data_IF_977648867208
#
_entry.id   IF_977648867208
#
_cell.length_a   1.000
_cell.length_b   1.000
_cell.length_c   1.000
_cell.angle_alpha   90.00
_cell.angle_beta   90.00
_cell.angle_gamma   90.00
#
_symmetry.space_group_name_H-M   'P 1'
#
loop_
_entity.id
_entity.type
_entity.pdbx_description
1 polymer ?
#
# COMPACT_ATOMS: atom_id res chain seq x y z
N UNK A 1 -30.70 20.87 -42.33
CA UNK A 1 -28.95 20.12 -43.20
C UNK A 1 -28.70 20.40 -41.83
N UNK A 2 -27.77 19.39 -40.90
CA UNK A 2 -27.00 19.66 -39.94
C UNK A 2 -25.89 20.06 -40.49
N UNK A 3 -25.09 21.95 -40.40
CA UNK A 3 -24.03 22.31 -40.72
C UNK A 3 -22.72 21.01 -40.09
N UNK A 4 -21.85 20.47 -40.41
CA UNK A 4 -21.03 20.24 -40.19
C UNK A 4 -19.56 21.00 -39.74
N UNK A 5 -18.94 21.00 -38.54
CA UNK A 5 -18.07 21.70 -38.41
C UNK A 5 -16.73 21.30 -39.59
N UNK A 6 -16.24 22.33 -40.40
CA UNK A 6 -15.06 22.14 -41.07
C UNK A 6 -13.58 21.63 -40.57
N UNK A 7 -13.58 22.38 -39.32
CA UNK A 7 -12.61 22.53 -38.85
C UNK A 7 -12.58 21.53 -37.41
N UNK A 8 -13.20 20.69 -37.14
CA UNK A 8 -13.17 19.42 -36.36
C UNK A 8 -12.59 18.45 -36.49
N UNK A 9 -11.39 17.79 -35.74
CA UNK A 9 -10.67 16.71 -36.36
C UNK A 9 -10.77 15.39 -35.14
N UNK A 10 -11.25 14.52 -35.45
CA UNK A 10 -12.04 13.53 -34.35
C UNK A 10 -9.75 13.43 -33.43
N UNK A 11 -10.36 13.17 -32.33
CA UNK A 11 -9.63 13.31 -31.25
C UNK A 11 -8.79 11.54 -31.31
N UNK A 12 -7.61 11.33 -31.25
CA UNK A 12 -6.98 10.78 -31.55
C UNK A 12 -7.23 9.35 -30.10
N UNK A 13 -7.45 8.23 -30.81
CA UNK A 13 -7.73 7.25 -29.23
C UNK A 13 -6.51 7.05 -28.41
N UNK A 14 -5.57 7.64 -28.61
CA UNK A 14 -4.17 7.63 -27.45
C UNK A 14 -4.80 8.87 -26.24
N UNK A 15 -4.98 10.52 -27.13
CA UNK A 15 -5.54 11.42 -26.54
C UNK A 15 -6.59 11.20 -25.76
N UNK A 16 -7.62 10.37 -26.23
CA UNK A 16 -8.73 10.00 -25.08
C UNK A 16 -8.46 9.10 -24.49
N UNK A 17 -7.58 8.38 -24.85
CA UNK A 17 -7.03 7.27 -23.61
C UNK A 17 -6.48 7.96 -22.29
N UNK A 18 -5.50 9.10 -22.57
CA UNK A 18 -4.44 9.78 -21.88
C UNK A 18 -5.42 10.65 -20.93
N UNK A 19 -6.44 11.40 -21.71
CA UNK A 19 -7.30 12.44 -20.83
C UNK A 19 -8.14 11.95 -20.13
N UNK A 20 -8.73 10.60 -20.54
CA UNK A 20 -9.49 9.53 -19.68
C UNK A 20 -9.12 8.85 -18.60
N UNK A 21 -7.76 8.73 -18.64
CA UNK A 21 -6.81 8.38 -17.18
C UNK A 21 -6.60 9.11 -16.50
N UNK A 22 -6.53 10.01 -16.79
CA UNK A 22 -5.64 11.26 -16.15
C UNK A 22 -6.52 11.76 -15.21
N UNK A 23 -8.08 12.17 -15.84
CA UNK A 23 -9.02 12.42 -15.18
C UNK A 23 -9.41 11.61 -14.40
N UNK A 24 -9.89 10.29 -14.16
CA UNK A 24 -9.57 8.99 -13.41
C UNK A 24 -9.00 9.30 -12.36
N UNK A 25 -7.50 9.11 -12.88
CA UNK A 25 -6.63 9.41 -11.44
C UNK A 25 -6.63 11.22 -10.14
N UNK A 26 -6.66 11.52 -11.36
CA UNK A 26 -6.68 12.97 -10.02
C UNK A 26 -8.36 12.73 -9.33
N UNK A 27 -9.63 12.06 -9.68
CA UNK A 27 -10.63 12.29 -9.37
C UNK A 27 -10.65 11.02 -7.63
N UNK A 28 -10.51 10.00 -8.50
CA UNK A 28 -9.90 8.71 -6.84
C UNK A 28 -9.14 9.38 -6.44
N UNK A 29 -7.43 9.98 -6.32
CA UNK A 29 -6.63 10.23 -5.63
C UNK A 29 -7.64 11.47 -4.65
N UNK A 30 -8.28 12.37 -5.22
CA UNK A 30 -8.86 13.30 -4.27
C UNK A 30 -9.88 12.75 -3.48
N UNK A 31 -10.68 11.68 -3.76
CA UNK A 31 -11.51 10.77 -3.12
C UNK A 31 -11.01 10.03 -2.23
N UNK A 32 -9.69 9.40 -2.37
CA UNK A 32 -8.92 8.89 -1.14
C UNK A 32 -8.26 9.68 -0.55
N UNK A 33 -7.76 10.99 -0.22
CA UNK A 33 -7.39 11.95 0.35
C UNK A 33 -8.46 12.12 1.19
N UNK A 34 -9.69 13.15 0.45
CA UNK A 34 -10.71 13.66 1.07
C UNK A 34 -11.04 12.28 2.37
N UNK A 35 -11.24 11.36 1.88
CA UNK A 35 -11.98 10.04 2.95
C UNK A 35 -10.72 10.12 3.81
N UNK A 36 -9.07 9.44 3.49
CA UNK A 36 -8.22 9.57 4.95
C UNK A 36 -8.19 10.22 5.62
N UNK A 37 -7.99 11.92 5.02
CA UNK A 37 -8.34 12.86 5.96
C UNK A 37 -9.05 12.77 7.34
N UNK A 38 -10.12 12.17 7.07
CA UNK A 38 -11.14 11.98 8.30
C UNK A 38 -10.41 10.16 9.43
N UNK A 39 -9.30 9.99 9.08
CA UNK A 39 -8.88 8.73 9.37
C UNK A 39 -7.97 8.85 10.14
N UNK A 40 -8.07 8.44 11.56
CA UNK A 40 -6.79 8.67 12.31
C UNK A 40 -5.87 7.26 12.25
N UNK A 41 -6.10 6.08 12.11
CA UNK A 41 -5.33 4.88 12.02
C UNK A 41 -5.92 4.06 10.93
N UNK A 42 -4.75 3.91 10.18
CA UNK A 42 -5.07 2.52 9.37
C UNK A 42 -4.37 1.70 8.78
N UNK A 43 -4.46 0.59 8.60
CA UNK A 43 -3.50 -0.63 8.42
C UNK A 43 -3.43 -0.85 6.69
N UNK A 44 -2.45 -1.14 6.60
CA UNK A 44 -2.00 -1.57 5.16
C UNK A 44 -1.85 -2.94 4.94
N UNK A 45 -2.18 -3.13 3.69
CA UNK A 45 -1.85 -5.07 3.52
C UNK A 45 -1.10 -4.74 1.85
N UNK A 46 -0.16 -5.21 2.27
CA UNK A 46 1.03 -4.88 0.99
C UNK A 46 1.22 -6.40 0.01
N UNK A 47 0.94 -6.30 -1.28
CA UNK A 47 1.24 -7.77 -1.58
C UNK A 47 1.90 -7.67 -3.59
N UNK A 48 2.78 -8.70 -3.28
CA UNK A 48 3.63 -8.57 -4.52
C UNK A 48 3.76 -9.61 -5.01
N UNK A 49 3.61 -9.48 -6.43
CA UNK A 49 3.81 -10.88 -6.79
C UNK A 49 3.75 -10.65 -8.24
N UNK A 50 4.35 -11.88 -9.07
CA UNK A 50 5.47 -12.44 -10.04
C UNK A 50 4.41 -12.96 -11.38
N UNK A 51 4.04 -12.43 -12.24
CA UNK A 51 3.11 -12.75 -13.53
C UNK A 51 4.52 -14.23 -14.30
N UNK A 52 4.38 -15.03 -14.59
CA UNK A 52 4.64 -16.44 -15.39
C UNK A 52 5.38 -15.77 -16.61
N UNK A 53 5.68 -14.32 -16.75
CA UNK A 53 5.98 -13.67 -17.73
C UNK A 53 7.26 -13.04 -17.51
N UNK A 54 7.72 -13.14 -16.30
CA UNK A 54 9.31 -11.96 -15.34
C UNK A 54 8.01 -10.82 -15.07
N UNK A 55 7.12 -10.20 -15.07
CA UNK A 55 6.41 -9.15 -14.94
C UNK A 55 6.20 -8.98 -13.17
N UNK A 56 6.40 -8.23 -12.50
CA UNK A 56 5.99 -8.02 -11.21
C UNK A 56 5.15 -6.66 -10.67
N UNK A 57 4.55 -7.17 -9.87
CA UNK A 57 3.51 -6.36 -9.37
C UNK A 57 3.16 -5.96 -7.87
N UNK A 58 3.31 -4.58 -7.38
CA UNK A 58 2.50 -4.39 -6.22
C UNK A 58 1.64 -3.95 -5.66
N UNK A 59 0.52 -4.23 -4.88
CA UNK A 59 -0.44 -3.94 -4.60
C UNK A 59 -0.60 -3.40 -3.11
N UNK A 60 -0.99 -1.99 -3.04
CA UNK A 60 -1.06 -1.29 -1.31
C UNK A 60 -2.66 -1.28 -1.00
N UNK A 61 -3.35 -2.05 -0.64
CA UNK A 61 -4.64 -1.40 0.28
C UNK A 61 -4.87 -1.29 1.77
N UNK A 62 -5.23 -0.65 1.97
CA UNK A 62 -5.51 0.08 3.20
C UNK A 62 -6.77 0.05 3.48
N UNK A 63 -7.12 -0.50 5.07
CA UNK A 63 -7.91 -0.33 5.85
C UNK A 63 -8.04 0.25 7.24
N UNK A 64 -9.35 0.55 7.09
CA UNK A 64 -9.29 1.54 8.74
C UNK A 64 -10.98 1.61 8.69
N UNK A 65 -11.64 1.46 10.09
CA UNK A 65 -12.72 1.68 10.87
C UNK A 65 -13.71 2.58 10.56
N UNK A 66 -14.70 2.86 9.87
CA UNK A 66 -15.20 4.41 9.84
C UNK A 66 -16.42 4.82 10.95
N UNK A 67 -16.73 5.61 11.00
CA UNK A 67 -17.75 6.02 11.88
C UNK A 67 -18.68 5.58 12.00
N UNK A 68 -19.02 4.66 11.71
CA UNK A 68 -20.22 3.85 11.29
C UNK A 68 -20.32 2.09 11.71
N UNK A 69 -18.26 2.12 11.85
CA UNK A 69 -18.14 1.20 12.73
C UNK A 69 -18.08 -0.15 11.76
N UNK A 70 -18.17 0.13 10.18
CA UNK A 70 -18.15 -0.82 9.28
C UNK A 70 -15.99 -1.12 9.04
N UNK A 71 -15.34 -1.85 8.53
CA UNK A 71 -14.22 -2.24 7.83
C UNK A 71 -14.53 -1.76 6.41
N UNK A 72 -13.67 -0.83 5.87
CA UNK A 72 -13.47 -0.26 4.68
C UNK A 72 -12.12 -0.76 3.96
N UNK A 73 -12.09 -0.78 2.62
CA UNK A 73 -11.04 -1.44 2.38
C UNK A 73 -11.03 -0.61 0.99
N UNK A 74 -10.11 0.28 0.80
CA UNK A 74 -9.06 0.48 -0.60
C UNK A 74 -8.15 0.64 -0.91
N UNK A 75 -8.15 0.08 -2.24
CA UNK A 75 -6.99 0.26 -3.15
C UNK A 75 -6.18 1.71 -3.55
N UNK A 76 -4.77 1.46 -2.72
CA UNK A 76 -4.15 2.98 -2.77
C UNK A 76 -3.60 2.98 -4.16
N UNK A 77 -2.50 2.46 -4.19
CA UNK A 77 -1.95 2.14 -5.93
C UNK A 77 -1.81 0.92 -6.00
N UNK A 78 -1.41 0.47 -7.23
CA UNK A 78 -0.91 -0.55 -8.30
C UNK A 78 -0.23 -0.20 -9.02
N UNK A 79 0.98 -1.16 -8.73
CA UNK A 79 2.21 -0.16 -9.49
C UNK A 79 3.28 -1.78 -9.81
N UNK A 80 3.49 -1.05 -11.34
CA UNK A 80 4.44 -2.33 -11.99
C UNK A 80 5.86 -2.50 -11.10
N UNK A 81 6.33 -3.22 -10.88
CA UNK A 81 7.62 -3.50 -10.38
C UNK A 81 8.95 -3.40 -11.39
N UNK A 82 9.29 -2.20 -12.18
CA UNK A 82 10.07 -2.73 -13.06
C UNK A 82 11.93 -2.94 -12.86
N UNK A 83 11.95 -3.02 -12.05
CA UNK A 83 13.37 -3.39 -11.21
C UNK A 83 13.20 -5.09 -10.93
N UNK A 84 14.61 -5.60 -10.02
CA UNK A 84 14.46 -6.67 -9.02
C UNK A 84 13.06 -6.06 -8.00
N UNK A 85 13.23 -7.63 -7.50
CA UNK A 85 12.18 -7.34 -6.20
C UNK A 85 13.16 -7.20 -5.19
N UNK A 86 14.15 -6.67 -4.87
CA UNK A 86 14.88 -6.47 -3.83
C UNK A 86 13.85 -5.82 -3.15
N UNK A 87 14.14 -5.57 -1.72
CA UNK A 87 13.39 -5.36 -0.56
C UNK A 87 13.28 -3.66 -0.61
N UNK A 88 14.34 -3.19 -1.05
CA UNK A 88 14.57 -1.75 -0.79
C UNK A 88 14.12 -1.11 -1.67
N UNK A 89 13.67 -1.41 -3.20
CA UNK A 89 13.01 -0.66 -4.10
C UNK A 89 11.35 -1.23 -3.85
N UNK A 90 10.56 -2.13 -3.03
CA UNK A 90 9.14 -2.37 -2.19
C UNK A 90 9.19 -1.01 -1.41
N UNK A 91 10.25 -0.87 -0.31
CA UNK A 91 10.08 -0.36 1.10
C UNK A 91 9.71 1.39 0.02
N UNK A 92 11.10 1.89 -1.06
CA UNK A 92 11.02 2.87 -1.28
C UNK A 92 9.67 3.25 -2.10
N UNK A 93 9.32 2.33 -3.01
CA UNK A 93 7.76 2.71 -3.44
C UNK A 93 6.83 3.04 -2.90
N UNK A 94 6.96 1.80 -1.69
CA UNK A 94 5.54 1.96 -0.46
C UNK A 94 5.68 3.20 0.10
N UNK A 95 7.05 3.60 0.37
CA UNK A 95 6.96 5.24 1.30
C UNK A 95 6.61 6.45 0.21
N UNK A 96 7.11 6.53 -1.18
CA UNK A 96 6.47 7.40 -1.88
C UNK A 96 5.14 7.76 -2.31
N UNK A 97 4.67 6.55 -2.19
CA UNK A 97 2.86 5.69 -2.54
C UNK A 97 2.58 6.67 -1.05
N UNK A 98 2.63 6.82 0.21
CA UNK A 98 2.46 6.95 1.00
C UNK A 98 2.63 8.19 1.58
N UNK A 99 3.91 8.61 1.33
CA UNK A 99 3.86 10.20 0.80
C UNK A 99 2.94 10.78 0.05
N UNK A 100 3.00 10.48 -1.03
CA UNK A 100 2.26 11.03 -2.23
C UNK A 100 0.38 11.35 -1.83
N UNK A 101 0.35 10.29 -0.90
CA UNK A 101 -1.36 10.34 -0.30
C UNK A 101 -1.30 11.09 1.12
N UNK A 102 -0.27 11.26 1.51
CA UNK A 102 -0.19 12.03 2.84
C UNK A 102 -0.47 11.29 3.74
N UNK A 103 -0.13 10.11 4.01
CA UNK A 103 -0.54 8.95 4.95
C UNK A 103 0.29 8.41 6.13
N UNK A 104 1.40 8.31 5.32
CA UNK A 104 2.42 7.96 6.08
C UNK A 104 2.55 7.49 7.88
N UNK A 105 1.53 9.09 8.23
CA UNK A 105 1.92 9.29 9.99
C UNK A 105 0.64 8.23 10.01
N UNK A 106 -0.31 8.08 9.35
CA UNK A 106 -1.50 7.68 9.63
C UNK A 106 -1.27 6.03 9.60
N UNK A 107 -0.29 5.64 9.11
CA UNK A 107 0.23 4.06 9.33
C UNK A 107 0.60 3.37 10.55
N UNK A 108 -0.74 2.28 11.32
CA UNK A 108 -0.67 1.63 12.20
C UNK A 108 0.05 0.62 12.45
N UNK A 109 -0.34 -0.25 11.21
CA UNK A 109 0.14 -1.57 10.56
C UNK A 109 0.36 -2.08 9.43
N UNK A 110 1.78 -2.50 9.29
CA UNK A 110 1.91 -3.28 7.40
C UNK A 110 1.49 -5.01 7.91
N UNK A 111 0.85 -5.26 7.09
CA UNK A 111 0.64 -6.47 6.95
C UNK A 111 1.09 -7.01 5.03
N UNK A 112 2.02 -7.71 5.31
CA UNK A 112 2.57 -8.34 4.07
C UNK A 112 2.48 -9.83 3.82
N UNK A 113 2.79 -10.79 2.82
CA UNK A 113 3.03 -11.57 2.82
C UNK A 113 4.64 -12.49 3.31
N UNK A 114 4.45 -13.95 3.51
CA UNK A 114 5.64 -14.13 4.27
C UNK A 114 6.95 -14.36 3.07
N UNK A 115 6.98 -13.95 1.93
CA UNK A 115 7.99 -13.98 1.18
C UNK A 115 9.21 -13.14 1.38
N UNK A 116 10.03 -13.65 1.39
CA UNK A 116 11.63 -13.15 2.10
C UNK A 116 11.82 -11.94 1.21
N UNK A 117 11.88 -11.38 0.17
CA UNK A 117 12.01 -9.65 0.17
C UNK A 117 10.94 -9.21 0.92
N UNK A 118 9.27 -9.67 0.88
CA UNK A 118 8.44 -8.68 1.41
C UNK A 118 8.99 -8.50 3.18
N UNK A 119 9.92 -9.75 3.60
CA UNK A 119 9.54 -10.04 5.20
C UNK A 119 11.29 -8.93 5.35
N UNK A 120 12.02 -8.78 4.60
CA UNK A 120 13.28 -8.09 4.09
C UNK A 120 12.80 -6.32 4.14
N UNK A 121 11.74 -6.03 2.95
CA UNK A 121 11.45 -4.66 3.02
C UNK A 121 10.89 -4.13 4.47
N UNK A 122 9.87 -4.86 5.40
CA UNK A 122 9.23 -4.28 6.42
C UNK A 122 9.84 -4.81 7.80
N UNK A 123 10.80 -5.94 7.77
CA UNK A 123 11.50 -6.46 9.29
C UNK A 123 12.14 -5.27 9.73
N UNK A 124 12.73 -4.46 9.27
CA UNK A 124 13.16 -3.41 9.91
C UNK A 124 12.96 -1.51 9.32
N UNK A 125 11.31 -1.34 8.70
CA UNK A 125 11.65 -0.88 7.87
C UNK A 125 10.25 0.82 7.98
N UNK A 126 10.22 0.84 8.86
CA UNK A 126 9.41 1.67 9.11
C UNK A 126 9.27 1.91 10.95
N UNK A 127 10.16 2.97 11.06
CA UNK A 127 10.71 3.66 12.39
C UNK A 127 10.29 2.51 13.62
N UNK A 128 11.06 1.73 14.08
CA UNK A 128 11.32 1.43 15.50
C UNK A 128 12.22 2.26 16.21
N UNK A 129 11.39 3.23 16.96
CA UNK A 129 12.77 4.06 17.98
C UNK A 129 13.62 3.32 18.80
N UNK A 130 14.90 3.39 18.12
CA UNK A 130 15.64 2.32 18.95
C UNK A 130 15.91 2.76 20.19
N UNK A 131 15.29 2.19 21.08
CA UNK A 131 15.40 2.28 22.57
C UNK A 131 15.34 0.60 23.50
N UNK A 132 15.73 -0.39 22.69
CA UNK A 132 16.40 -1.44 23.35
C UNK A 132 17.49 -2.14 23.26
N UNK A 133 18.42 -2.52 24.00
CA UNK A 133 20.04 -2.49 23.42
C UNK A 133 19.27 -4.39 23.05
N UNK A 134 19.93 -4.60 22.18
CA UNK A 134 20.55 -6.16 21.44
C UNK A 134 21.11 -6.88 22.42
N UNK A 135 20.29 -7.96 23.29
CA UNK A 135 20.60 -9.29 23.66
C UNK A 135 20.91 -10.49 22.78
N UNK A 136 21.73 -10.71 21.95
CA UNK A 136 22.47 -11.73 21.44
C UNK A 136 22.48 -13.16 21.87
N UNK A 137 21.52 -13.42 22.40
CA UNK A 137 21.20 -15.09 22.04
C UNK A 137 20.36 -16.04 21.76
N UNK A 138 20.59 -17.32 21.04
CA UNK A 138 19.43 -18.13 20.71
C UNK A 138 18.09 -18.03 20.17
N UNK A 139 18.25 -18.38 18.56
CA UNK A 139 17.23 -19.53 18.33
C UNK A 139 15.80 -19.29 17.85
N UNK A 140 15.12 -18.57 16.92
CA UNK A 140 13.50 -19.67 16.71
C UNK A 140 12.84 -19.36 17.68
N UNK A 141 11.60 -18.45 17.14
CA UNK A 141 10.65 -17.89 17.46
C UNK A 141 10.12 -17.19 16.75
N UNK A 142 9.28 -18.54 16.06
CA UNK A 142 7.64 -18.20 15.84
C UNK A 142 7.28 -16.89 16.38
N UNK A 143 6.38 -15.71 16.09
CA UNK A 143 5.75 -14.89 16.76
C UNK A 143 4.47 -15.33 15.92
N UNK A 144 3.42 -16.16 16.82
CA UNK A 144 1.72 -15.91 17.12
C UNK A 144 1.91 -16.39 17.83
N UNK A 145 0.45 -15.52 18.66
CA UNK A 145 -0.14 -15.46 19.39
C UNK A 145 1.13 -14.85 20.97
N UNK A 146 0.34 -13.83 21.62
CA UNK A 146 -1.40 -13.51 22.47
C UNK A 146 -0.95 -12.29 22.94
N UNK A 147 -2.17 -11.69 23.19
CA UNK A 147 -2.85 -10.75 24.14
C UNK A 147 -1.91 -9.94 24.86
N UNK A 148 -0.87 -8.97 24.58
CA UNK A 148 -0.88 -8.19 25.63
C UNK A 148 -1.47 -6.59 25.64
N UNK A 149 -2.08 -6.37 26.42
CA UNK A 149 -2.23 -4.44 26.79
C UNK A 149 -1.85 -3.83 25.38
N UNK A 150 -2.65 -3.18 24.97
CA UNK A 150 -2.89 -1.61 24.04
C UNK A 150 -2.02 -0.44 24.93
N UNK A 151 -1.10 -0.99 24.64
CA UNK A 151 0.05 0.73 25.49
C UNK A 151 0.28 1.64 23.98
N UNK A 152 -0.52 2.86 24.73
CA UNK A 152 -0.81 3.90 23.77
C UNK A 152 0.68 4.59 22.95
N UNK A 153 1.78 3.90 23.57
CA UNK A 153 3.38 4.58 22.71
C UNK A 153 4.06 3.50 22.03
N UNK A 154 3.81 2.24 21.88
CA UNK A 154 4.22 1.76 20.78
C UNK A 154 3.56 1.25 19.55
N UNK A 155 3.58 2.25 18.25
CA UNK A 155 2.75 2.93 17.53
C UNK A 155 2.76 2.27 16.22
N UNK A 156 4.19 1.26 15.64
CA UNK A 156 4.34 0.98 14.37
C UNK A 156 5.00 -0.72 14.38
N UNK A 157 3.78 -1.88 14.26
CA UNK A 157 4.26 -2.97 14.74
C UNK A 157 3.98 -3.58 12.95
N UNK A 158 4.76 -4.34 12.49
CA UNK A 158 4.48 -5.10 11.04
C UNK A 158 4.02 -6.70 11.75
N UNK A 159 3.00 -6.85 10.50
CA UNK A 159 2.43 -8.33 11.07
C UNK A 159 2.57 -9.08 9.39
N UNK A 160 3.22 -10.44 9.83
CA UNK A 160 3.82 -11.24 8.70
C UNK A 160 2.09 -12.26 8.95
N UNK A 161 1.51 -11.89 7.88
CA UNK A 161 0.23 -12.80 7.70
C UNK A 161 0.06 -13.82 6.81
N UNK A 162 0.03 -14.72 7.57
CA UNK A 162 -0.48 -16.60 6.68
C UNK A 162 -1.14 -16.09 5.22
N UNK A 163 -1.06 -16.51 4.02
CA UNK A 163 -2.02 -16.48 2.65
C UNK A 163 -3.45 -16.57 3.83
N UNK A 164 -3.79 -15.88 3.15
CA UNK A 164 -5.64 -15.38 3.43
C UNK A 164 -5.87 -14.83 1.58
N UNK A 165 -5.87 -15.71 1.11
CA UNK A 165 -6.73 -15.14 -0.32
C UNK A 165 -6.09 -16.78 -0.89
N UNK A 166 -6.41 -18.37 -1.16
CA UNK A 166 -6.74 -18.91 -1.89
C UNK A 166 -7.13 -20.04 -1.86
N UNK A 167 -8.24 -20.20 -2.70
CA UNK A 167 -9.00 -21.45 -2.51
C UNK A 167 -8.11 -22.87 -2.81
#
# INVERSE_FOLDING_TARGET
MKECYPKWQPISTKNLKSDIISSFKTRIHKIICDTLEKVNDLTLTIDAWSHRRGRSFLGITCHFIDNKMVLQAFLIDFVRLKSPHTSDNIQRLTENILDHFSIKEKVYRIITDNASSMIKAYKFGLAVDEDHPMNDDQGDKLILSDHSTFDSCDRKRCLILYNLLLP
#
